data_IF_447825081868
#
_entry.id   IF_447825081868
#
_cell.length_a   1.000
_cell.length_b   1.000
_cell.length_c   1.000
_cell.angle_alpha   90.00
_cell.angle_beta   90.00
_cell.angle_gamma   90.00
#
_symmetry.space_group_name_H-M   'P 1'
#
loop_
_entity.id
_entity.type
_entity.pdbx_description
1 polymer ?
#
# COMPACT_ATOMS: atom_id res chain seq x y z
N UNK A 1 -8.29 20.33 -8.10
CA UNK A 1 -9.17 20.66 -6.66
C UNK A 1 -8.96 19.11 -5.95
N UNK A 2 -8.24 19.32 -4.56
CA UNK A 2 -8.17 20.40 -3.88
C UNK A 2 -6.67 19.86 -3.19
N UNK A 3 -5.90 20.66 -3.19
CA UNK A 3 -4.43 20.74 -2.77
C UNK A 3 -4.95 21.27 -1.21
N UNK A 4 -4.76 20.56 -0.09
CA UNK A 4 -4.73 21.00 1.18
C UNK A 4 -3.27 20.60 2.06
N UNK A 5 -2.65 21.40 1.67
CA UNK A 5 -1.05 21.26 2.09
C UNK A 5 -1.48 22.11 3.80
N UNK A 6 -1.62 21.28 4.64
CA UNK A 6 -1.74 21.94 5.96
C UNK A 6 -0.67 23.02 6.33
N UNK A 7 -1.25 24.32 6.95
CA UNK A 7 -0.44 25.58 7.34
C UNK A 7 0.63 25.16 8.62
N UNK A 8 1.57 23.90 8.77
CA UNK A 8 2.73 23.95 9.43
C UNK A 8 3.33 24.08 8.22
N UNK A 9 4.31 24.49 8.26
CA UNK A 9 5.73 24.17 7.38
C UNK A 9 6.46 22.72 7.61
N UNK A 10 6.52 21.96 6.37
CA UNK A 10 7.42 20.46 6.65
C UNK A 10 7.98 20.53 8.07
N UNK A 11 7.91 19.41 9.28
CA UNK A 11 8.66 19.23 10.20
C UNK A 11 10.07 19.12 9.72
N UNK A 12 11.17 19.76 10.72
CA UNK A 12 12.39 20.09 10.59
C UNK A 12 13.03 18.18 10.17
N UNK A 13 12.66 18.09 9.19
CA UNK A 13 13.14 16.63 9.09
C UNK A 13 14.78 16.55 8.74
N UNK A 14 15.59 15.96 10.10
CA UNK A 14 16.98 15.88 9.89
C UNK A 14 17.55 14.97 8.92
N UNK A 15 18.53 15.60 7.97
CA UNK A 15 18.76 14.83 6.86
C UNK A 15 19.96 13.48 7.16
N UNK A 16 19.40 12.64 7.34
CA UNK A 16 20.57 11.31 7.57
C UNK A 16 20.16 9.99 7.41
N UNK A 17 18.81 9.28 7.86
CA UNK A 17 17.77 8.39 7.22
C UNK A 17 16.66 8.16 7.49
N UNK A 18 15.68 8.38 6.64
CA UNK A 18 14.32 8.09 6.62
C UNK A 18 13.90 6.93 5.57
N UNK A 19 13.48 6.13 6.41
CA UNK A 19 12.67 4.99 5.81
C UNK A 19 10.94 6.14 5.37
N UNK A 20 10.90 5.36 3.90
CA UNK A 20 9.97 7.04 3.04
C UNK A 20 8.93 5.70 2.65
N UNK A 21 7.50 6.41 3.04
CA UNK A 21 6.39 5.63 3.10
C UNK A 21 5.28 6.55 2.65
N UNK A 22 4.66 6.62 1.30
CA UNK A 22 3.66 7.65 1.02
C UNK A 22 2.10 7.24 1.42
N UNK A 23 1.47 7.39 1.96
CA UNK A 23 0.01 6.76 2.02
C UNK A 23 -1.22 7.89 2.12
N UNK A 24 -2.34 7.50 1.99
CA UNK A 24 -3.32 8.45 2.22
C UNK A 24 -4.62 7.42 2.36
N UNK A 25 -5.26 7.97 3.53
CA UNK A 25 -6.60 6.92 4.10
C UNK A 25 -7.68 7.80 3.56
N UNK A 26 -8.52 7.58 3.12
CA UNK A 26 -10.28 7.84 2.84
C UNK A 26 -11.64 7.18 3.73
N UNK A 27 -12.13 7.55 4.03
CA UNK A 27 -13.31 7.09 4.68
C UNK A 27 -14.05 7.65 3.50
N UNK A 28 -15.49 6.97 3.36
CA UNK A 28 -16.89 7.19 2.15
C UNK A 28 -17.77 7.24 3.05
N UNK A 29 -18.76 7.62 2.44
CA UNK A 29 -20.45 8.11 3.70
C UNK A 29 -20.64 6.60 3.06
N UNK A 30 -20.77 5.61 1.96
CA UNK A 30 -21.12 4.69 1.60
C UNK A 30 -19.98 3.22 1.54
N UNK A 31 -20.44 1.91 1.40
CA UNK A 31 -19.79 1.25 1.03
C UNK A 31 -18.86 1.13 -0.38
N UNK A 32 -17.29 1.07 -0.24
CA UNK A 32 -16.45 1.01 -1.20
C UNK A 32 -16.83 -0.24 -2.08
N UNK A 33 -17.52 -1.41 -1.70
CA UNK A 33 -18.11 -2.46 -3.04
C UNK A 33 -18.68 -1.93 -4.33
N UNK A 34 -18.98 -0.74 -3.83
CA UNK A 34 -19.79 0.21 -4.95
C UNK A 34 -18.53 0.41 -6.21
N UNK A 35 -17.82 0.98 -5.36
CA UNK A 35 -16.61 1.68 -6.38
C UNK A 35 -15.93 0.35 -7.31
N UNK A 36 -16.15 0.85 -8.43
CA UNK A 36 -15.56 -0.68 -9.62
C UNK A 36 -14.06 -0.88 -9.96
N UNK A 37 -13.33 -1.85 -10.40
CA UNK A 37 -12.27 -1.87 -10.50
C UNK A 37 -11.03 -1.05 -11.37
N UNK A 38 -12.03 -0.43 -12.31
CA UNK A 38 -11.06 0.66 -12.93
C UNK A 38 -10.76 1.63 -12.49
N UNK A 39 -11.80 2.06 -11.41
CA UNK A 39 -12.16 3.41 -10.50
C UNK A 39 -10.65 3.17 -9.37
N UNK A 40 -10.39 1.90 -8.69
CA UNK A 40 -10.15 1.60 -7.65
C UNK A 40 -8.17 1.83 -8.61
N UNK A 41 -7.85 1.23 -10.21
CA UNK A 41 -6.92 1.22 -10.69
C UNK A 41 -6.53 2.61 -11.22
N UNK A 42 -7.27 4.10 -11.42
CA UNK A 42 -7.86 5.15 -11.68
C UNK A 42 -6.75 5.75 -10.04
N UNK A 43 -7.43 5.77 -8.98
CA UNK A 43 -6.98 5.84 -7.85
C UNK A 43 -5.39 5.47 -7.17
N UNK A 44 -4.77 4.61 -7.98
CA UNK A 44 -3.92 4.03 -7.81
C UNK A 44 -2.84 5.46 -8.72
N UNK A 45 -3.13 5.30 -9.27
CA UNK A 45 -2.58 6.30 -10.48
C UNK A 45 -2.42 7.80 -10.29
N UNK A 46 -3.25 7.89 -9.40
CA UNK A 46 -3.79 9.38 -9.10
C UNK A 46 -2.65 9.58 -7.62
N UNK A 47 -2.73 8.47 -6.76
CA UNK A 47 -2.13 8.51 -5.77
C UNK A 47 -0.37 8.46 -5.95
N UNK A 48 -0.44 7.80 -7.45
CA UNK A 48 1.19 8.19 -7.46
C UNK A 48 1.56 9.48 -8.25
N UNK A 49 0.86 10.20 -8.86
CA UNK A 49 1.19 11.85 -8.89
C UNK A 49 0.98 12.45 -7.46
N UNK A 50 0.26 12.09 -6.47
CA UNK A 50 0.36 12.74 -5.10
C UNK A 50 1.82 12.60 -4.42
N UNK A 51 2.16 11.10 -4.58
CA UNK A 51 3.39 11.14 -3.76
C UNK A 51 4.71 11.71 -4.63
N UNK A 52 4.63 11.90 -6.03
CA UNK A 52 5.32 12.51 -6.92
C UNK A 52 5.49 14.40 -6.77
N UNK A 53 4.18 14.78 -6.01
CA UNK A 53 3.90 16.07 -5.46
C UNK A 53 4.79 16.49 -4.41
N UNK A 54 4.46 15.60 -3.23
CA UNK A 54 5.02 15.22 -2.03
C UNK A 54 6.36 14.83 -2.21
N UNK A 55 7.05 14.02 -2.74
CA UNK A 55 8.10 14.68 -3.12
C UNK A 55 8.72 15.89 -2.84
N UNK A 56 8.47 16.36 -4.29
CA UNK A 56 8.68 18.10 -4.45
C UNK A 56 8.65 18.79 -2.96
N UNK A 57 7.95 18.82 -2.20
CA UNK A 57 7.21 19.40 -1.28
C UNK A 57 8.25 19.46 -0.39
N UNK A 58 8.83 17.70 -0.07
CA UNK A 58 10.21 17.67 0.81
C UNK A 58 11.43 17.62 0.27
N UNK A 59 11.50 18.11 -0.99
CA UNK A 59 12.72 18.51 -1.68
C UNK A 59 13.14 16.82 -1.82
N UNK A 60 13.04 16.17 -2.04
CA UNK A 60 13.67 14.72 -2.03
C UNK A 60 13.81 14.44 -3.39
N UNK A 61 14.68 14.03 -3.98
CA UNK A 61 14.95 13.53 -5.36
C UNK A 61 13.95 12.47 -6.07
N UNK A 62 13.49 12.37 -7.13
CA UNK A 62 12.32 11.52 -7.66
C UNK A 62 12.98 9.54 -6.72
N UNK A 63 14.30 9.61 -6.98
CA UNK A 63 15.04 8.12 -6.51
C UNK A 63 14.71 7.58 -5.35
N UNK A 64 14.38 8.71 -4.48
CA UNK A 64 13.82 8.07 -3.25
C UNK A 64 12.40 7.78 -3.15
N UNK A 65 11.60 8.51 -4.10
CA UNK A 65 10.01 7.43 -4.32
C UNK A 65 10.02 6.00 -4.07
N UNK A 66 9.35 5.23 -3.53
CA UNK A 66 8.89 3.64 -3.51
C UNK A 66 8.81 3.45 -4.57
N UNK A 67 8.83 2.32 -5.23
CA UNK A 67 8.41 1.35 -6.65
C UNK A 67 7.35 0.99 -6.71
N UNK A 68 6.58 1.12 -5.59
CA UNK A 68 5.33 -0.24 -5.62
C UNK A 68 4.45 0.77 -4.97
N UNK A 69 2.76 0.72 -5.48
CA UNK A 69 1.86 1.60 -5.02
C UNK A 69 0.83 0.37 -4.90
N UNK A 70 0.15 0.55 -3.95
CA UNK A 70 -1.02 -0.48 -3.20
C UNK A 70 -2.28 0.17 -2.69
N UNK A 71 -3.52 -0.16 -3.22
CA UNK A 71 -4.84 0.54 -2.97
C UNK A 71 -4.93 -1.17 -1.95
N UNK A 72 -5.91 -0.96 -0.52
CA UNK A 72 -6.68 -2.00 0.04
C UNK A 72 -8.13 -0.62 -0.07
N UNK A 73 -8.97 -1.47 -0.25
CA UNK A 73 -10.85 -0.85 -0.47
C UNK A 73 -11.51 -2.27 0.46
N UNK A 74 -12.39 -1.50 1.64
CA UNK A 74 -12.75 -2.38 2.42
C UNK A 74 -13.42 -2.11 3.28
N UNK A 75 -15.28 -1.95 3.71
CA UNK A 75 -15.69 -1.60 4.05
C UNK A 75 -16.36 -0.19 3.76
N UNK A 76 -15.98 0.72 4.48
CA UNK A 76 -16.38 2.44 3.81
C UNK A 76 -14.58 3.16 3.71
N UNK A 77 -13.73 1.99 3.84
CA UNK A 77 -12.30 2.98 3.82
C UNK A 77 -11.54 2.31 2.65
N UNK A 78 -10.59 3.30 1.84
CA UNK A 78 -9.54 2.81 1.17
C UNK A 78 -8.63 3.04 1.71
N UNK A 79 -7.06 2.42 1.48
CA UNK A 79 -5.71 3.07 2.34
C UNK A 79 -5.10 2.53 1.06
N UNK A 80 -4.48 3.61 0.45
CA UNK A 80 -3.33 3.73 -0.88
C UNK A 80 -1.64 3.94 0.53
N UNK A 81 -1.06 2.88 0.03
CA UNK A 81 0.54 2.74 0.52
C UNK A 81 1.40 2.48 -0.73
N UNK A 82 2.38 3.41 -0.46
CA UNK A 82 3.43 2.96 -1.26
C UNK A 82 4.14 1.93 -0.54
N UNK A 83 5.01 0.91 -0.93
CA UNK A 83 6.35 0.31 -0.92
C UNK A 83 7.19 1.34 0.30
N UNK A 84 7.91 0.54 1.46
CA UNK A 84 9.00 1.34 1.87
C UNK A 84 9.97 1.09 1.05
N UNK A 85 10.83 2.71 1.42
CA UNK A 85 12.43 3.00 0.84
C UNK A 85 13.37 2.86 2.44
N UNK A 86 14.16 1.96 2.42
CA UNK A 86 14.92 2.33 3.78
C UNK A 86 15.04 0.96 4.44
N UNK A 87 15.58 0.94 5.23
CA UNK A 87 15.47 0.03 6.69
C UNK A 87 13.68 -0.24 6.90
N UNK A 88 13.07 -1.22 6.91
CA UNK A 88 12.05 -1.82 6.91
C UNK A 88 11.96 -1.84 8.60
N UNK A 89 10.48 -0.65 8.99
CA UNK A 89 10.18 -1.35 10.43
C UNK A 89 9.24 -2.02 10.46
N UNK A 90 8.74 -3.50 9.57
CA UNK A 90 7.62 -4.66 9.68
C UNK A 90 7.96 -5.62 10.75
N UNK A 91 9.43 -5.59 10.75
CA UNK A 91 10.01 -6.91 11.68
C UNK A 91 9.98 -6.53 13.05
N UNK A 92 10.12 -4.73 13.57
CA UNK A 92 10.72 -4.06 14.78
C UNK A 92 9.35 -3.97 15.49
N UNK A 93 8.35 -3.51 14.52
CA UNK A 93 7.16 -3.16 15.14
C UNK A 93 6.36 -4.10 16.05
N UNK A 94 5.82 -3.99 17.26
CA UNK A 94 5.43 -4.54 18.36
C UNK A 94 4.09 -5.92 18.10
N UNK A 95 4.55 -6.95 18.54
CA UNK A 95 4.05 -8.03 18.07
C UNK A 95 2.43 -7.97 17.28
N UNK A 96 2.16 -7.66 16.14
CA UNK A 96 1.55 -7.67 15.40
C UNK A 96 0.56 -8.90 14.62
N UNK A 97 -0.57 -8.74 13.79
CA UNK A 97 -1.51 -9.84 12.86
C UNK A 97 0.21 -9.10 11.81
N UNK A 98 0.39 -8.77 11.56
CA UNK A 98 1.41 -8.02 10.27
C UNK A 98 2.95 -9.06 10.60
N UNK A 99 3.14 -8.87 11.90
CA UNK A 99 4.52 -9.57 12.52
C UNK A 99 4.40 -11.37 12.04
N UNK A 100 3.25 -11.97 12.58
CA UNK A 100 2.76 -13.14 12.45
C UNK A 100 2.72 -12.96 10.99
N UNK A 101 2.20 -12.73 10.37
CA UNK A 101 2.16 -13.34 8.79
C UNK A 101 3.53 -12.74 8.06
N UNK A 102 4.51 -11.91 8.36
CA UNK A 102 6.01 -12.32 8.17
C UNK A 102 6.22 -13.58 8.45
N UNK A 103 6.36 -13.65 10.00
CA UNK A 103 6.97 -14.80 10.39
C UNK A 103 6.33 -15.86 9.63
N UNK A 104 5.61 -16.00 9.15
CA UNK A 104 4.74 -17.38 8.55
C UNK A 104 5.35 -17.60 7.57
N UNK A 105 5.38 -16.15 6.38
CA UNK A 105 6.50 -16.23 5.52
C UNK A 105 7.88 -16.80 5.28
N UNK A 106 8.09 -16.55 6.37
CA UNK A 106 9.83 -17.15 6.76
C UNK A 106 9.62 -18.51 7.18
N UNK A 107 8.82 -19.03 7.61
CA UNK A 107 8.58 -20.46 8.16
C UNK A 107 7.99 -21.48 6.85
N UNK A 108 6.97 -20.90 6.13
CA UNK A 108 7.00 -21.62 4.80
C UNK A 108 8.22 -21.51 3.84
N UNK A 109 8.90 -20.90 3.85
CA UNK A 109 10.27 -20.70 3.04
C UNK A 109 10.91 -21.65 3.23
N UNK A 110 10.92 -21.88 4.89
CA UNK A 110 12.16 -22.42 5.33
C UNK A 110 11.63 -23.99 5.10
N UNK A 111 10.50 -24.59 5.31
CA UNK A 111 10.08 -25.60 4.65
C UNK A 111 10.23 -26.19 3.53
N UNK A 112 10.24 -25.11 2.61
CA UNK A 112 10.02 -25.24 0.74
C UNK A 112 11.31 -25.50 0.66
N UNK A 113 12.33 -25.16 0.89
CA UNK A 113 14.16 -24.65 0.51
C UNK A 113 14.79 -25.56 1.24
N UNK A 114 14.45 -25.27 3.02
CA UNK A 114 15.85 -25.87 3.58
C UNK A 114 16.60 -24.60 4.14
N UNK A 115 16.54 -23.41 3.70
CA UNK A 115 16.95 -22.10 4.12
C UNK A 115 16.10 -21.30 4.75
N UNK A 116 16.31 -20.48 5.89
CA UNK A 116 15.87 -19.26 6.64
C UNK A 116 16.28 -18.30 6.03
N UNK A 117 15.72 -17.76 5.23
CA UNK A 117 15.92 -16.38 4.90
C UNK A 117 14.55 -15.35 4.87
N UNK A 118 15.40 -14.10 5.39
CA UNK A 118 13.70 -13.01 5.45
C UNK A 118 13.27 -13.03 3.70
N UNK A 119 12.59 -12.59 3.23
CA UNK A 119 11.83 -12.15 2.02
C UNK A 119 13.22 -10.85 1.58
N UNK A 120 13.23 -10.91 0.43
CA UNK A 120 14.31 -10.16 -0.28
C UNK A 120 13.43 -8.47 0.16
N UNK A 121 12.49 -8.48 -0.31
CA UNK A 121 11.98 -6.86 0.38
C UNK A 121 11.93 -6.93 1.92
N UNK A 122 12.20 -7.65 2.68
CA UNK A 122 12.63 -7.46 4.42
C UNK A 122 10.90 -7.24 4.55
N UNK A 123 10.00 -7.19 4.21
CA UNK A 123 8.58 -6.80 4.51
C UNK A 123 7.94 -5.21 3.90
N UNK A 124 9.31 -4.64 3.29
CA UNK A 124 8.85 -3.10 2.59
C UNK A 124 7.69 -3.50 1.35
N UNK A 125 6.90 -4.31 1.34
CA UNK A 125 5.74 -4.28 0.17
C UNK A 125 4.80 -3.26 0.46
N UNK A 126 4.17 -3.05 -0.54
CA UNK A 126 2.85 -1.88 -0.52
C UNK A 126 1.82 -2.68 0.00
N UNK A 127 1.40 -4.41 0.01
CA UNK A 127 0.48 -5.12 0.46
C UNK A 127 0.65 -4.64 2.18
N UNK A 128 2.35 -4.86 2.47
CA UNK A 128 2.08 -5.38 4.06
C UNK A 128 2.10 -3.59 4.84
N UNK A 129 2.51 -2.39 4.15
CA UNK A 129 2.15 -1.47 4.44
C UNK A 129 0.69 -0.99 4.67
N UNK A 130 0.06 -1.19 3.46
CA UNK A 130 -1.64 -1.35 3.60
C UNK A 130 -1.96 -1.74 5.12
N UNK A 131 -1.97 -3.45 4.62
CA UNK A 131 -1.55 -3.91 5.97
C UNK A 131 -1.76 -3.39 7.42
N UNK A 132 -0.04 -3.10 7.68
CA UNK A 132 0.29 -2.25 8.93
C UNK A 132 -0.85 -1.24 9.25
N UNK A 133 -1.21 -0.64 7.77
CA UNK A 133 -2.08 1.09 8.54
C UNK A 133 -3.28 0.15 8.71
N UNK A 134 -3.51 -0.91 8.03
CA UNK A 134 -5.27 -1.43 8.80
C UNK A 134 -5.19 -1.69 9.89
N UNK A 135 -4.11 -2.73 10.54
CA UNK A 135 -4.32 -2.78 12.14
C UNK A 135 -3.84 -1.89 12.91
N UNK A 136 -3.52 -0.40 12.42
CA UNK A 136 -3.69 0.51 13.57
C UNK A 136 -4.96 1.15 13.42
N UNK A 137 -5.87 0.96 13.47
CA UNK A 137 -7.34 1.00 13.04
C UNK A 137 -8.20 0.58 12.94
N UNK A 138 -7.92 -1.06 12.92
CA UNK A 138 -8.65 -2.10 13.10
C UNK A 138 -7.87 -2.97 13.74
N UNK A 139 -9.23 -3.75 14.62
CA UNK A 139 -9.00 -5.04 15.08
C UNK A 139 -9.51 -6.57 14.63
N UNK A 140 -10.26 -6.24 13.63
CA UNK A 140 -10.80 -6.82 12.89
C UNK A 140 -10.03 -7.74 11.96
N UNK A 141 -9.82 -9.51 12.26
CA UNK A 141 -8.53 -9.49 10.72
C UNK A 141 -8.76 -9.43 8.91
N UNK A 142 -7.83 -9.18 8.66
CA UNK A 142 -7.84 -9.25 7.05
C UNK A 142 -8.63 -10.09 6.57
N UNK A 143 -8.37 -11.65 6.85
CA UNK A 143 -9.23 -12.24 6.38
C UNK A 143 -10.72 -12.42 6.37
N UNK A 144 -11.45 -11.22 6.94
CA UNK A 144 -12.83 -11.10 7.73
C UNK A 144 -13.11 -9.69 6.87
N UNK A 145 -12.51 -9.01 6.45
CA UNK A 145 -12.62 -7.43 6.04
C UNK A 145 -12.49 -7.37 4.64
N UNK A 146 -12.90 -8.80 3.66
CA UNK A 146 -13.49 -9.04 2.62
C UNK A 146 -12.73 -7.65 1.60
N UNK A 147 -11.20 -7.75 1.95
CA UNK A 147 -10.04 -6.54 1.06
C UNK A 147 -10.16 -7.03 -0.34
N UNK A 148 -9.99 -5.84 -0.81
CA UNK A 148 -10.15 -5.86 -2.58
C UNK A 148 -8.53 -4.79 -2.64
N UNK A 149 -7.73 -5.61 -3.47
CA UNK A 149 -6.40 -5.14 -3.53
C UNK A 149 -5.72 -4.75 -4.78
N UNK A 150 -5.43 -3.82 -5.08
CA UNK A 150 -4.35 -3.70 -6.28
C UNK A 150 -3.20 -3.18 -6.29
N UNK A 151 -2.00 -3.92 -7.31
CA UNK A 151 -0.39 -3.34 -6.76
C UNK A 151 -0.13 -2.28 -8.22
N UNK A 152 0.61 -1.23 -8.22
CA UNK A 152 1.01 -0.81 -9.45
C UNK A 152 2.72 -0.43 -9.47
N UNK A 153 3.29 -0.74 -10.67
CA UNK A 153 4.43 -0.41 -10.76
C UNK A 153 4.82 1.10 -10.78
N UNK A 154 5.49 1.98 -10.44
CA UNK A 154 5.90 3.34 -10.90
C UNK A 154 7.27 3.46 -11.70
N UNK A 155 6.81 3.80 -12.85
CA UNK A 155 7.93 4.39 -13.79
C UNK A 155 8.10 5.89 -13.87
N UNK A 156 9.06 6.34 -13.28
CA UNK A 156 9.31 7.68 -13.11
C UNK A 156 9.52 8.19 -14.28
N UNK A 157 10.07 8.00 -15.12
CA UNK A 157 10.51 8.43 -16.28
C UNK A 157 9.52 8.89 -17.32
N UNK A 158 8.21 7.52 -16.70
CA UNK A 158 7.76 7.38 -18.41
C UNK A 158 6.20 8.01 -17.59
N UNK A 159 6.84 8.25 -16.62
CA UNK A 159 5.53 8.58 -15.68
C UNK A 159 3.87 8.50 -16.02
N UNK A 160 4.16 6.99 -15.45
CA UNK A 160 2.97 5.48 -15.68
C UNK A 160 3.20 4.89 -14.53
N UNK A 161 1.97 3.77 -14.34
CA UNK A 161 1.88 2.95 -13.59
C UNK A 161 1.42 1.85 -14.70
N UNK A 162 2.39 0.54 -14.05
CA UNK A 162 1.67 -0.56 -14.69
C UNK A 162 1.57 -1.40 -13.22
N UNK A 163 0.30 -1.93 -13.41
CA UNK A 163 -0.09 -3.32 -12.63
C UNK A 163 0.80 -4.57 -12.73
N UNK A 164 1.02 -4.47 -11.00
CA UNK A 164 1.51 -5.99 -11.19
C UNK A 164 0.87 -6.73 -10.08
N UNK A 165 1.60 -8.25 -10.58
CA UNK A 165 0.77 -9.13 -9.41
C UNK A 165 1.70 -8.99 -8.34
N UNK A 166 1.34 -9.25 -7.10
CA UNK A 166 2.24 -9.58 -5.62
C UNK A 166 3.24 -10.07 -5.49
N UNK A 167 4.28 -9.54 -4.93
CA UNK A 167 5.59 -10.32 -5.16
C UNK A 167 5.41 -12.27 -4.63
N UNK A 168 6.17 -13.26 -5.25
CA UNK A 168 5.45 -14.32 -5.05
C UNK A 168 5.21 -15.21 -6.22
N UNK A 169 3.99 -14.15 -7.03
CA UNK A 169 3.70 -14.86 -8.32
C UNK A 169 4.45 -14.91 -9.57
N UNK A 170 4.63 -16.56 -9.66
CA UNK A 170 5.25 -16.94 -11.09
C UNK A 170 6.78 -16.43 -10.67
N UNK A 171 7.41 -16.75 -9.81
CA UNK A 171 9.00 -16.83 -9.45
C UNK A 171 9.46 -17.84 -8.28
N UNK A 172 10.65 -18.44 -8.89
CA UNK A 172 11.46 -19.12 -8.15
C UNK A 172 11.83 -18.81 -6.98
N UNK A 173 12.25 -17.24 -7.05
CA UNK A 173 12.82 -16.70 -5.54
C UNK A 173 12.63 -15.51 -5.39
N UNK A 174 11.29 -14.80 -5.41
CA UNK A 174 10.18 -13.94 -4.76
C UNK A 174 9.36 -14.79 -4.26
N UNK A 175 8.73 -14.95 -3.00
CA UNK A 175 7.92 -15.65 -2.30
C UNK A 175 7.17 -14.43 -0.94
N UNK A 176 5.95 -14.40 -0.48
CA UNK A 176 5.31 -14.34 0.75
C UNK A 176 4.66 -13.09 0.18
N UNK A 177 4.45 -12.33 -1.00
CA UNK A 177 3.00 -11.07 -0.65
C UNK A 177 1.91 -12.07 -1.56
N UNK A 178 2.11 -13.02 -2.45
CA UNK A 178 1.06 -13.95 -2.99
C UNK A 178 0.51 -14.88 -1.82
N UNK A 179 1.14 -15.47 -0.66
CA UNK A 179 1.07 -16.19 0.47
C UNK A 179 0.14 -15.46 1.34
N UNK A 180 0.61 -14.26 1.64
CA UNK A 180 0.31 -13.03 2.42
C UNK A 180 -1.18 -12.86 2.03
N UNK A 181 -1.75 -12.39 0.39
CA UNK A 181 -2.93 -12.59 0.27
C UNK A 181 -3.73 -13.66 0.34
N UNK A 182 -2.78 -14.88 -0.17
CA UNK A 182 -3.88 -15.90 0.43
C UNK A 182 -4.56 -16.08 1.20
N UNK A 183 -3.54 -16.36 2.35
CA UNK A 183 -3.74 -16.39 3.70
C UNK A 183 -5.09 -15.69 4.33
N UNK A 184 -4.90 -14.05 3.56
CA UNK A 184 -5.96 -13.21 4.52
C UNK A 184 -6.65 -13.13 3.31
N UNK A 185 -7.37 -14.01 2.75
CA UNK A 185 -8.36 -13.98 1.54
C UNK A 185 -9.19 -12.23 1.14
N UNK A 186 -7.16 -12.25 1.07
CA UNK A 186 -7.40 -10.47 -0.08
C UNK A 186 -7.71 -10.85 -1.52
N UNK A 187 -9.07 -10.17 -2.27
CA UNK A 187 -9.36 -10.07 -3.53
C UNK A 187 -8.39 -9.45 -4.19
N UNK A 188 -7.32 -9.83 -5.22
CA UNK A 188 -6.28 -9.17 -5.56
C UNK A 188 -6.96 -8.87 -6.48
N UNK A 189 -6.66 -8.02 -7.36
CA UNK A 189 -7.63 -7.25 -8.55
C UNK A 189 -6.65 -7.75 -10.01
N UNK A 190 -7.35 -7.79 -11.17
CA UNK A 190 -6.69 -8.70 -12.12
C UNK A 190 -5.57 -7.27 -12.94
N UNK A 191 -4.86 -7.54 -12.97
CA UNK A 191 -3.36 -6.43 -13.35
C UNK A 191 -3.88 -5.57 -14.90
N UNK A 192 -4.81 -7.00 -15.56
CA UNK A 192 -5.19 -6.12 -16.77
C UNK A 192 -6.50 -5.20 -16.81
N UNK A 193 -6.62 -4.63 -15.69
CA UNK A 193 -7.96 -4.07 -15.50
C UNK A 193 -7.54 -2.32 -15.97
N UNK A 194 -8.45 -1.68 -16.69
CA UNK A 194 -8.15 -0.48 -17.05
C UNK A 194 -8.52 0.58 -16.33
N UNK A 195 -8.12 2.15 -16.26
CA UNK A 195 -8.55 2.69 -15.26
C UNK A 195 -9.65 3.64 -15.75
N UNK A 196 -10.73 4.12 -14.96
CA UNK A 196 -12.10 4.40 -14.85
C UNK A 196 -12.21 6.06 -14.60
N UNK A 197 -12.33 6.55 -15.07
CA UNK A 197 -12.54 7.85 -14.16
C UNK A 197 -13.41 7.71 -13.12
N UNK A 198 -13.48 8.66 -11.85
CA UNK A 198 -13.92 8.96 -10.81
C UNK A 198 -14.08 10.23 -10.51
N UNK A 199 -15.42 10.96 -9.18
CA UNK A 199 -15.27 11.46 -8.75
C UNK A 199 -15.39 11.64 -7.43
N UNK A 200 -14.52 12.04 -6.40
CA UNK A 200 -14.46 11.81 -5.11
C UNK A 200 -15.95 12.43 -4.18
N UNK A 201 -16.67 13.03 -5.05
CA UNK A 201 -17.69 13.83 -4.63
C UNK A 201 -18.78 13.13 -4.33
N UNK A 202 -18.67 12.00 -5.46
CA UNK A 202 -19.86 11.36 -5.48
C UNK A 202 -19.88 10.42 -5.43
N UNK A 203 -18.48 9.54 -5.55
CA UNK A 203 -18.28 7.90 -5.37
C UNK A 203 -18.45 7.41 -4.28
N UNK A 204 -19.11 6.45 -4.30
CA UNK A 204 -19.27 5.77 -2.71
C UNK A 204 -20.22 6.74 -1.92
N UNK A 205 -21.15 7.65 -2.56
CA UNK A 205 -21.76 8.97 -1.29
C UNK A 205 -21.02 10.29 -1.03
N UNK A 206 -19.88 10.05 -1.77
CA UNK A 206 -18.91 11.15 -1.18
C UNK A 206 -18.06 11.30 -0.02
N UNK A 207 -16.93 11.27 -0.41
CA UNK A 207 -15.79 11.26 0.80
C UNK A 207 -16.50 11.96 2.21
N UNK A 208 -16.18 11.13 3.49
CA UNK A 208 -16.44 11.43 4.77
C UNK A 208 -15.10 11.96 5.17
N UNK A 209 -14.38 11.51 4.71
CA UNK A 209 -12.72 12.06 5.56
C UNK A 209 -11.57 11.36 4.88
N UNK A 210 -10.61 12.61 4.87
CA UNK A 210 -9.45 12.49 3.81
C UNK A 210 -8.42 12.46 5.19
N UNK A 211 -7.68 11.72 5.76
CA UNK A 211 -6.63 11.76 6.70
C UNK A 211 -5.16 10.80 5.88
N UNK A 212 -4.06 10.77 6.99
CA UNK A 212 -3.21 9.86 6.69
C UNK A 212 -3.04 9.01 8.48
N UNK A 213 -2.73 7.86 8.12
CA UNK A 213 -3.07 7.00 9.29
C UNK A 213 -1.82 6.99 9.86
N UNK A 214 -0.83 6.74 10.86
CA UNK A 214 0.65 7.07 11.07
C UNK A 214 1.17 5.64 11.34
N UNK A 215 2.07 5.63 10.41
CA UNK A 215 2.85 4.37 10.16
C UNK A 215 4.12 4.04 11.45
N UNK A 216 4.16 4.81 12.23
CA UNK A 216 5.47 4.70 13.53
C UNK A 216 5.29 5.92 14.04
#
# INVERSE_FOLDING_TARGET
MATLGTKGGPPNFVHGSKDLVFSTHLTFNEPVSSITNGQLAQMVEDARKEALVDLEQYDFNEKRLPSVITIFAFGNEVILSTSQKGPSFAYDFVVSPVQQSLAICTAVWKDQTGEEKIHFRKGSCGEIMCAHQYYQGHTTPLKEANVRALSGFIYRRQKKVDFIPPCGSNQKDDWGCDLFISQNNINFLNIKTEQEAYDLKTLAGGIKKIDQIRTC
#
